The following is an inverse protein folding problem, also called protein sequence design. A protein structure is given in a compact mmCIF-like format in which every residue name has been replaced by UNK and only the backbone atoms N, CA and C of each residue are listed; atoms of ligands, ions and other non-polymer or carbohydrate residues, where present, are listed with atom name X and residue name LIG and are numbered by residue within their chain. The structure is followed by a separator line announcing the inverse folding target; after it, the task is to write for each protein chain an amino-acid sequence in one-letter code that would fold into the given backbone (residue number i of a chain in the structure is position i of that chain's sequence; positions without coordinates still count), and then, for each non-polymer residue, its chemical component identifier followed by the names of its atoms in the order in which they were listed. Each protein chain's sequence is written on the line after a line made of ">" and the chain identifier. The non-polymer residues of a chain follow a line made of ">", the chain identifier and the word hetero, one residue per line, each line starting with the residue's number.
data_IF_881411515302
#
_entry.id   IF_881411515302
#
_cell.length_a   1.000
_cell.length_b   1.000
_cell.length_c   1.000
_cell.angle_alpha   90.00
_cell.angle_beta   90.00
_cell.angle_gamma   90.00
#
_symmetry.space_group_name_H-M   'P 1'
#
loop_
_entity.id
_entity.type
_entity.pdbx_description
1 polymer ?
#
# COMPACT_ATOMS: atom_id res chain seq x y z
N UNK A 1 -28.29 -33.47 4.83
CA UNK A 1 -28.04 -31.77 5.38
C UNK A 1 -27.55 -30.57 4.38
N UNK A 2 -26.51 -31.04 3.54
CA UNK A 2 -25.41 -30.14 2.57
C UNK A 2 -26.29 -30.38 1.03
N UNK A 3 -27.40 -31.20 1.19
CA UNK A 3 -28.42 -31.42 -0.21
C UNK A 3 -29.15 -29.96 -0.50
N UNK A 4 -29.44 -29.14 0.13
CA UNK A 4 -29.98 -28.11 -0.46
C UNK A 4 -28.89 -26.92 -0.50
N UNK A 5 -27.84 -27.11 -0.09
CA UNK A 5 -26.78 -26.15 -0.83
C UNK A 5 -26.05 -26.76 -1.87
N UNK A 6 -26.08 -27.79 -2.37
CA UNK A 6 -25.09 -28.65 -3.22
C UNK A 6 -25.64 -29.24 -3.95
N UNK A 7 -26.12 -28.84 -5.56
CA UNK A 7 -27.28 -29.27 -6.44
C UNK A 7 -25.83 -29.63 -7.62
N UNK A 8 -26.79 -30.58 -7.69
CA UNK A 8 -26.18 -31.30 -9.41
C UNK A 8 -25.97 -30.22 -10.34
N UNK A 9 -24.69 -30.30 -11.50
CA UNK A 9 -24.79 -29.37 -12.72
C UNK A 9 -25.59 -29.20 -13.77
N UNK A 10 -26.48 -30.64 -13.73
CA UNK A 10 -27.34 -31.18 -14.91
C UNK A 10 -28.63 -30.01 -14.47
N UNK A 11 -29.01 -30.52 -13.00
CA UNK A 11 -30.32 -29.94 -12.91
C UNK A 11 -30.22 -28.07 -12.90
N UNK A 12 -29.32 -27.72 -12.57
CA UNK A 12 -28.97 -26.18 -12.23
C UNK A 12 -28.78 -25.89 -13.51
N UNK A 13 -28.15 -26.36 -14.70
CA UNK A 13 -28.06 -26.01 -16.53
C UNK A 13 -29.61 -25.36 -16.94
N UNK A 14 -30.41 -26.50 -16.58
CA UNK A 14 -32.30 -26.42 -17.14
C UNK A 14 -32.44 -25.15 -16.02
N UNK A 15 -32.44 -25.18 -14.56
CA UNK A 15 -33.40 -24.24 -13.49
C UNK A 15 -32.72 -23.52 -13.08
N UNK A 16 -31.36 -22.73 -13.28
CA UNK A 16 -30.63 -21.97 -12.37
C UNK A 16 -31.29 -20.67 -12.93
N UNK A 17 -31.44 -19.60 -12.44
CA UNK A 17 -31.70 -18.30 -12.55
C UNK A 17 -30.81 -17.31 -12.58
N UNK A 18 -29.50 -17.95 -12.95
CA UNK A 18 -28.21 -17.18 -13.06
C UNK A 18 -27.19 -17.82 -14.03
N UNK A 19 -27.84 -17.52 -15.37
CA UNK A 19 -27.27 -18.78 -16.62
C UNK A 19 -25.49 -18.21 -17.17
N UNK A 20 -25.02 -16.87 -16.25
CA UNK A 20 -23.86 -16.68 -17.04
C UNK A 20 -22.63 -16.87 -15.62
N UNK A 21 -23.18 -17.37 -14.37
CA UNK A 21 -22.78 -17.96 -13.60
C UNK A 21 -22.55 -19.57 -14.19
N UNK A 22 -23.69 -20.31 -14.61
CA UNK A 22 -23.79 -21.46 -15.38
C UNK A 22 -22.56 -22.07 -16.33
N UNK A 23 -22.47 -20.35 -17.48
CA UNK A 23 -21.53 -20.83 -18.25
C UNK A 23 -20.14 -20.70 -17.73
N UNK A 24 -19.71 -19.79 -17.06
CA UNK A 24 -18.49 -19.89 -16.30
C UNK A 24 -18.22 -20.78 -15.70
N UNK A 25 -18.86 -21.48 -14.78
CA UNK A 25 -18.84 -22.81 -14.23
C UNK A 25 -18.47 -24.12 -15.44
N UNK A 26 -19.47 -24.10 -16.57
CA UNK A 26 -18.87 -24.89 -17.50
C UNK A 26 -17.42 -24.48 -18.39
N UNK A 27 -17.40 -23.04 -18.05
CA UNK A 27 -15.96 -22.97 -18.61
C UNK A 27 -14.62 -23.33 -17.98
N UNK A 28 -15.04 -23.28 -16.72
CA UNK A 28 -14.03 -23.80 -15.67
C UNK A 28 -14.34 -25.10 -15.12
N UNK A 29 -15.02 -25.37 -15.36
CA UNK A 29 -15.04 -27.36 -14.84
C UNK A 29 -13.77 -28.12 -15.74
N UNK A 30 -13.02 -28.45 -15.22
CA UNK A 30 -11.77 -29.32 -15.82
C UNK A 30 -12.61 -30.79 -16.14
N UNK A 31 -11.76 -31.62 -16.77
CA UNK A 31 -12.12 -32.80 -16.75
C UNK A 31 -12.76 -33.85 -15.74
N UNK A 32 -11.85 -33.19 -14.20
CA UNK A 32 -12.42 -34.14 -13.69
C UNK A 32 -13.20 -33.54 -12.14
N UNK A 33 -14.07 -32.76 -13.08
CA UNK A 33 -15.24 -32.47 -11.97
C UNK A 33 -15.00 -32.01 -10.93
N UNK A 34 -13.88 -31.00 -11.12
CA UNK A 34 -13.85 -30.91 -9.35
C UNK A 34 -14.25 -29.66 -8.37
N UNK A 35 -15.25 -28.78 -9.22
CA UNK A 35 -15.94 -27.74 -8.86
C UNK A 35 -16.95 -28.23 -8.56
N UNK A 36 -17.95 -27.78 -7.43
CA UNK A 36 -19.32 -27.99 -6.74
C UNK A 36 -20.38 -27.07 -7.23
N UNK A 37 -21.29 -27.53 -7.22
CA UNK A 37 -22.50 -26.56 -8.00
C UNK A 37 -23.39 -26.21 -6.66
N UNK A 38 -23.27 -24.64 -6.23
CA UNK A 38 -24.17 -24.67 -5.03
C UNK A 38 -25.91 -24.42 -5.99
N UNK A 39 -26.86 -24.26 -4.46
CA UNK A 39 -28.12 -23.89 -5.30
C UNK A 39 -28.02 -22.30 -4.93
N UNK A 40 -29.04 -21.62 -6.01
CA UNK A 40 -28.67 -20.34 -6.57
C UNK A 40 -29.25 -19.48 -5.19
N UNK A 41 -29.66 -20.00 -4.00
CA UNK A 41 -29.92 -19.24 -2.83
C UNK A 41 -29.19 -19.19 -2.37
N UNK A 42 -27.43 -20.17 -1.99
CA UNK A 42 -26.36 -20.36 -1.28
C UNK A 42 -25.38 -19.54 -2.16
N UNK A 43 -25.58 -19.29 -3.60
CA UNK A 43 -24.96 -18.25 -4.30
C UNK A 43 -25.00 -16.63 -4.03
N UNK A 44 -26.58 -16.60 -3.98
CA UNK A 44 -27.20 -15.31 -3.44
C UNK A 44 -26.57 -14.66 -2.05
N UNK A 45 -26.45 -15.80 -1.36
CA UNK A 45 -26.03 -15.19 -0.54
C UNK A 45 -24.61 -15.17 -0.08
N UNK A 46 -23.68 -16.09 -0.35
CA UNK A 46 -22.11 -15.74 -1.33
C UNK A 46 -21.74 -14.39 -1.48
N UNK A 47 -22.80 -13.96 -2.28
CA UNK A 47 -22.26 -12.56 -3.24
C UNK A 47 -23.18 -11.33 -2.63
N UNK A 48 -23.87 -11.80 -1.61
CA UNK A 48 -24.22 -10.30 -0.38
C UNK A 48 -23.36 -10.51 0.65
N UNK A 49 -22.55 -11.89 0.74
CA UNK A 49 -21.59 -11.90 2.26
C UNK A 49 -20.35 -11.18 1.66
N UNK A 50 -20.42 -11.22 0.11
CA UNK A 50 -18.42 -11.30 -0.53
C UNK A 50 -18.83 -9.48 -0.18
N UNK A 51 -20.22 -8.86 -0.89
CA UNK A 51 -20.51 -7.08 -0.58
C UNK A 51 -20.22 -6.40 0.52
N UNK A 52 -20.70 -7.30 1.61
CA UNK A 52 -21.06 -6.54 3.31
C UNK A 52 -19.54 -6.86 3.42
N UNK A 53 -18.58 -7.72 3.51
CA UNK A 53 -17.25 -8.24 3.73
C UNK A 53 -16.52 -7.07 3.10
N UNK A 54 -16.61 -6.27 1.88
CA UNK A 54 -15.93 -5.85 0.72
C UNK A 54 -16.11 -4.13 1.14
N UNK A 55 -17.25 -3.88 1.81
CA UNK A 55 -18.06 -2.63 2.23
C UNK A 55 -17.69 -2.41 4.15
N UNK A 56 -16.64 -3.13 4.77
CA UNK A 56 -16.44 -3.56 5.75
C UNK A 56 -14.94 -3.59 6.08
N UNK A 57 -13.86 -3.57 4.66
CA UNK A 57 -12.90 -4.37 4.80
C UNK A 57 -12.42 -2.82 3.55
N UNK A 58 -12.15 -1.49 4.81
CA UNK A 58 -11.36 -0.08 4.00
C UNK A 58 -10.04 -0.27 4.70
N UNK A 59 -9.54 1.00 4.41
CA UNK A 59 -8.23 1.18 5.04
C UNK A 59 -8.44 2.28 6.30
N UNK A 60 -9.65 3.10 5.66
CA UNK A 60 -10.62 3.61 7.49
C UNK A 60 -10.91 2.70 8.55
N UNK A 61 -11.34 1.52 8.22
CA UNK A 61 -11.90 0.85 9.66
C UNK A 61 -10.40 0.06 9.94
N UNK A 62 -9.39 -0.37 9.11
CA UNK A 62 -8.18 -0.93 9.79
C UNK A 62 -7.62 0.05 10.56
N UNK A 63 -7.48 1.35 10.21
CA UNK A 63 -7.18 2.48 11.21
C UNK A 63 -7.80 2.45 12.36
N UNK A 64 -9.04 2.46 12.10
CA UNK A 64 -9.82 1.91 13.29
C UNK A 64 -10.08 1.06 14.48
N UNK A 65 -10.06 0.27 14.03
CA UNK A 65 -10.09 -1.30 15.15
C UNK A 65 -8.68 -1.48 14.86
N UNK A 66 -7.83 -1.46 13.84
CA UNK A 66 -6.63 -2.14 14.68
C UNK A 66 -6.66 -3.46 14.45
N UNK A 67 -6.17 -4.33 16.02
CA UNK A 67 -6.07 -5.64 15.99
C UNK A 67 -7.70 -6.61 16.06
N UNK A 68 -8.31 -5.62 16.73
CA UNK A 68 -9.66 -5.59 16.93
C UNK A 68 -10.61 -5.89 15.37
N UNK A 69 -9.88 -5.84 14.09
CA UNK A 69 -10.31 -5.78 12.94
C UNK A 69 -11.44 -6.96 12.16
N UNK A 70 -10.79 -7.68 12.47
CA UNK A 70 -11.29 -9.30 12.20
C UNK A 70 -12.69 -9.38 12.88
N UNK A 71 -12.91 -9.05 14.55
CA UNK A 71 -13.94 -9.22 15.39
C UNK A 71 -14.91 -8.43 14.79
N UNK A 72 -14.09 -7.08 14.63
CA UNK A 72 -15.18 -6.06 13.82
C UNK A 72 -16.03 -6.70 12.76
N UNK A 73 -15.44 -7.08 11.78
CA UNK A 73 -15.96 -7.78 10.52
C UNK A 73 -17.24 -8.77 10.41
N UNK A 74 -16.59 -9.78 11.84
CA UNK A 74 -17.36 -10.80 11.86
C UNK A 74 -18.42 -10.16 12.89
N UNK A 75 -18.28 -9.35 13.72
CA UNK A 75 -19.61 -8.89 14.52
C UNK A 75 -20.55 -8.40 13.72
N UNK A 76 -20.42 -7.76 12.66
CA UNK A 76 -20.91 -6.84 12.12
C UNK A 76 -21.98 -8.03 10.89
N UNK A 77 -21.17 -9.28 10.24
CA UNK A 77 -21.44 -10.06 9.50
C UNK A 77 -22.90 -10.40 10.62
N UNK A 78 -22.16 -11.35 11.35
CA UNK A 78 -23.51 -11.80 12.45
C UNK A 78 -24.30 -11.46 12.45
N UNK A 79 -24.47 -9.94 12.79
CA UNK A 79 -25.36 -8.87 13.53
C UNK A 79 -26.36 -8.70 11.76
N UNK A 80 -25.74 -9.04 10.80
CA UNK A 80 -26.72 -8.28 9.55
C UNK A 80 -27.93 -9.17 9.77
N UNK A 81 -28.88 -8.79 9.54
CA UNK A 81 -30.56 -9.26 9.69
C UNK A 81 -30.69 -9.70 7.55
N UNK A 82 -30.45 -9.09 7.05
CA UNK A 82 -30.82 -9.39 5.95
C UNK A 82 -29.37 -10.70 4.95
N UNK A 83 -28.32 -11.02 5.47
CA UNK A 83 -28.19 -12.38 5.50
C UNK A 83 -28.13 -13.69 6.49
N UNK A 84 -28.64 -12.99 7.57
CA UNK A 84 -29.56 -13.82 8.93
C UNK A 84 -31.09 -14.69 7.34
N UNK A 85 -31.73 -13.56 7.38
CA UNK A 85 -32.95 -13.82 6.51
C UNK A 85 -32.51 -14.73 4.96
N UNK A 86 -31.65 -14.55 4.34
CA UNK A 86 -31.07 -15.35 3.06
C UNK A 86 -30.50 -16.56 3.83
N UNK A 87 -30.07 -16.73 4.95
CA UNK A 87 -29.11 -18.16 5.28
C UNK A 87 -30.61 -18.66 5.76
N UNK A 88 -31.14 -18.12 6.47
CA UNK A 88 -32.97 -19.33 6.90
C UNK A 88 -33.61 -19.70 5.63
N UNK A 89 -33.61 -18.85 4.41
CA UNK A 89 -33.99 -19.42 3.74
C UNK A 89 -33.16 -20.71 3.06
N UNK A 90 -32.07 -20.86 3.31
CA UNK A 90 -31.26 -21.72 2.47
C UNK A 90 -31.49 -23.02 3.40
N UNK A 91 -32.29 -23.05 4.52
CA UNK A 91 -32.09 -24.25 5.37
C UNK A 91 -33.76 -24.02 6.00
N UNK A 92 -34.53 -24.84 5.13
CA UNK A 92 -35.60 -25.26 6.15
C UNK A 92 -35.61 -25.85 7.49
N UNK A 93 -36.01 -24.86 8.53
CA UNK A 93 -35.79 -25.38 10.19
C UNK A 93 -37.23 -25.55 9.86
N UNK A 94 -37.42 -26.59 9.31
CA UNK A 94 -39.06 -27.68 10.22
C UNK A 94 -38.96 -27.33 11.79
N UNK A 95 -39.47 -26.67 12.82
CA UNK A 95 -39.80 -27.06 14.15
C UNK A 95 -38.37 -27.62 15.24
N UNK A 96 -37.27 -27.85 14.98
CA UNK A 96 -36.09 -28.71 15.27
C UNK A 96 -35.21 -27.89 15.74
N UNK A 97 -35.18 -27.30 16.89
CA UNK A 97 -34.18 -26.22 17.91
C UNK A 97 -33.00 -26.54 17.85
N UNK A 98 -32.89 -28.20 18.01
CA UNK A 98 -31.21 -28.84 17.41
C UNK A 98 -30.71 -28.62 16.27
N UNK A 99 -31.41 -28.28 14.96
CA UNK A 99 -31.27 -28.59 13.70
C UNK A 99 -30.80 -26.97 13.83
N UNK A 100 -31.74 -26.22 14.19
CA UNK A 100 -31.68 -24.84 14.05
C UNK A 100 -30.27 -24.45 14.83
N UNK A 101 -29.72 -24.63 15.90
CA UNK A 101 -28.22 -24.44 16.65
C UNK A 101 -27.12 -25.17 15.53
N UNK A 102 -27.08 -26.37 14.70
CA UNK A 102 -25.96 -26.41 14.36
C UNK A 102 -26.19 -25.75 12.64
N UNK A 103 -27.19 -25.01 12.44
CA UNK A 103 -27.16 -24.75 10.81
C UNK A 103 -26.81 -22.96 11.58
N UNK A 104 -27.13 -22.79 12.57
CA UNK A 104 -26.01 -21.09 12.82
C UNK A 104 -25.26 -21.67 13.26
N UNK A 105 -24.21 -22.76 13.94
CA UNK A 105 -22.67 -22.77 14.07
C UNK A 105 -22.28 -23.23 12.55
N UNK A 106 -22.76 -23.78 11.99
CA UNK A 106 -22.53 -23.81 10.35
C UNK A 106 -22.70 -22.63 9.77
N UNK A 107 -23.11 -21.47 9.41
CA UNK A 107 -23.32 -20.24 9.36
C UNK A 107 -21.76 -19.72 9.79
N UNK A 108 -21.99 -19.37 10.99
CA UNK A 108 -20.05 -18.64 11.79
C UNK A 108 -19.27 -19.35 11.19
N UNK A 109 -19.20 -20.78 10.99
CA UNK A 109 -18.03 -21.81 10.03
C UNK A 109 -18.11 -20.66 9.13
N UNK A 110 -18.83 -20.89 8.30
CA UNK A 110 -18.50 -20.24 6.97
C UNK A 110 -18.10 -18.97 6.91
N UNK A 111 -18.83 -18.24 7.37
CA UNK A 111 -18.33 -16.56 7.70
C UNK A 111 -16.82 -16.27 7.70
N UNK A 112 -16.57 -17.07 9.12
CA UNK A 112 -15.14 -17.02 9.83
C UNK A 112 -14.55 -18.11 8.50
N UNK A 113 -13.83 -18.93 7.61
CA UNK A 113 -13.68 -19.43 6.54
C UNK A 113 -13.64 -18.54 5.38
N UNK A 114 -14.59 -17.61 4.88
CA UNK A 114 -14.84 -17.32 4.07
C UNK A 114 -14.08 -15.77 4.10
N UNK A 115 -14.33 -15.09 5.40
CA UNK A 115 -13.72 -13.87 6.11
C UNK A 115 -12.36 -14.09 5.72
N UNK A 116 -11.77 -15.18 6.59
CA UNK A 116 -10.38 -15.83 6.57
C UNK A 116 -9.41 -15.05 5.49
N UNK A 117 -10.31 -16.14 4.28
CA UNK A 117 -9.64 -16.38 2.69
C UNK A 117 -10.55 -14.67 2.00
N UNK A 118 -11.36 -13.81 2.66
CA UNK A 118 -11.07 -12.18 2.06
C UNK A 118 -9.91 -11.32 2.62
N UNK A 119 -9.81 -11.48 4.02
CA UNK A 119 -9.11 -10.64 4.75
C UNK A 119 -7.40 -11.08 4.50
N UNK A 120 -6.83 -12.29 3.79
CA UNK A 120 -6.14 -12.55 3.23
C UNK A 120 -5.72 -12.18 1.50
N UNK A 121 -6.72 -11.76 0.69
CA UNK A 121 -6.65 -11.04 -0.02
C UNK A 121 -6.35 -9.45 0.04
N UNK A 122 -7.54 -8.99 0.69
CA UNK A 122 -7.38 -7.54 1.63
C UNK A 122 -5.96 -7.00 1.72
N UNK A 123 -5.11 -7.79 2.84
CA UNK A 123 -3.99 -7.46 3.06
C UNK A 123 -2.66 -7.35 1.83
N UNK A 124 -3.12 -8.55 0.82
CA UNK A 124 -2.06 -8.26 -0.47
C UNK A 124 -2.22 -7.31 -0.72
N UNK A 125 -3.45 -6.58 -1.01
CA UNK A 125 -4.02 -5.67 -2.05
C UNK A 125 -3.22 -4.18 -1.11
N UNK A 126 -3.98 -3.97 0.40
CA UNK A 126 -3.10 -3.05 0.99
C UNK A 126 -2.14 -3.07 1.50
N UNK A 127 -0.94 -4.08 1.30
CA UNK A 127 0.73 -3.78 1.55
C UNK A 127 1.14 -3.28 -0.12
N UNK A 128 0.20 -3.61 -1.17
CA UNK A 128 0.64 -3.56 -3.00
C UNK A 128 0.37 -2.06 -2.52
N UNK A 129 -1.16 -1.61 -2.17
CA UNK A 129 -1.23 -0.17 -2.24
C UNK A 129 -0.46 1.04 -1.09
N UNK A 130 0.13 0.44 -0.39
CA UNK A 130 1.15 1.01 0.56
C UNK A 130 2.31 1.13 0.21
N UNK A 131 3.02 0.43 -0.60
CA UNK A 131 4.15 0.00 -1.56
C UNK A 131 3.95 1.18 -2.47
N UNK A 132 2.90 1.04 -3.31
CA UNK A 132 2.64 2.16 -4.61
C UNK A 132 3.10 3.70 -3.90
N UNK A 133 2.28 4.03 -2.94
CA UNK A 133 2.14 5.30 -2.00
C UNK A 133 3.03 5.69 -1.99
N UNK A 134 4.40 4.75 -1.39
CA UNK A 134 5.75 4.85 -0.67
C UNK A 134 6.58 5.09 -1.86
N UNK A 135 6.41 4.89 -2.55
CA UNK A 135 7.30 5.15 -4.63
C UNK A 135 6.88 6.28 -4.99
N UNK A 136 5.70 6.62 -4.77
CA UNK A 136 5.04 7.88 -5.60
C UNK A 136 4.91 8.78 -4.42
N UNK A 137 5.61 8.53 -3.82
CA UNK A 137 5.75 9.67 -2.54
C UNK A 137 7.71 10.24 -2.32
N UNK A 138 8.16 9.47 -2.80
CA UNK A 138 9.35 9.41 -2.81
C UNK A 138 9.78 9.85 -4.14
N UNK A 139 9.15 9.61 -5.45
CA UNK A 139 8.99 10.13 -6.72
C UNK A 139 8.92 11.69 -6.05
N UNK A 140 7.84 12.04 -5.84
CA UNK A 140 7.26 13.64 -5.68
C UNK A 140 8.69 14.38 -5.09
N UNK A 141 8.98 13.72 -3.47
CA UNK A 141 10.21 14.21 -3.17
C UNK A 141 11.27 14.41 -4.07
N UNK A 142 11.84 13.57 -4.72
CA UNK A 142 12.63 13.64 -5.93
C UNK A 142 12.46 14.75 -6.59
N UNK A 143 11.50 14.72 -7.27
CA UNK A 143 10.94 16.00 -8.51
C UNK A 143 11.29 17.52 -7.24
N UNK A 144 10.42 17.47 -6.26
CA UNK A 144 10.73 18.64 -5.48
C UNK A 144 12.09 18.97 -5.30
N UNK A 145 12.35 18.19 -4.92
CA UNK A 145 14.24 18.88 -5.05
C UNK A 145 15.04 18.74 -6.46
N UNK A 146 15.10 18.39 -7.73
CA UNK A 146 15.09 18.86 -8.63
C UNK A 146 14.53 20.26 -8.86
N UNK A 147 13.47 20.52 -8.49
CA UNK A 147 12.68 21.56 -8.89
C UNK A 147 13.58 23.08 -8.56
N UNK A 148 13.39 23.00 -7.08
CA UNK A 148 14.52 23.38 -6.31
C UNK A 148 15.76 23.96 -6.67
N UNK A 149 16.52 23.00 -6.77
CA UNK A 149 17.36 23.35 -7.15
C UNK A 149 17.85 23.70 -8.83
N UNK A 150 16.63 23.58 -9.48
CA UNK A 150 17.04 24.75 -11.17
C UNK A 150 16.28 25.80 -10.69
N UNK A 151 15.43 26.02 -9.64
CA UNK A 151 15.20 28.03 -9.99
C UNK A 151 16.00 28.23 -8.99
N UNK A 152 16.93 27.34 -8.33
CA UNK A 152 18.11 27.90 -7.52
C UNK A 152 19.01 28.68 -7.85
N UNK A 153 19.67 27.88 -8.84
CA UNK A 153 20.68 27.90 -10.39
C UNK A 153 19.98 28.94 -11.21
N UNK A 154 18.62 29.09 -11.94
CA UNK A 154 18.63 30.26 -12.49
C UNK A 154 18.74 31.54 -11.59
N UNK A 155 18.14 31.43 -10.47
CA UNK A 155 18.29 33.08 -9.74
C UNK A 155 19.65 33.32 -9.65
N UNK A 156 20.38 32.23 -9.59
CA UNK A 156 21.92 32.36 -9.15
C UNK A 156 22.76 33.28 -10.31
N UNK A 157 22.10 32.44 -11.53
CA UNK A 157 22.77 32.98 -12.62
C UNK A 157 22.17 34.24 -13.67
N UNK A 158 20.79 34.96 -13.37
CA UNK A 158 20.41 36.12 -13.14
C UNK A 158 20.93 37.11 -12.54
N UNK A 159 21.53 36.70 -11.28
CA UNK A 159 22.09 37.73 -10.31
C UNK A 159 23.62 37.73 -10.46
N UNK A 160 24.47 36.60 -11.52
CA UNK A 160 25.53 37.23 -11.73
C UNK A 160 25.64 37.40 -12.88
N UNK A 161 25.11 37.10 -13.71
CA UNK A 161 25.04 38.74 -15.26
C UNK A 161 24.42 39.67 -14.80
N UNK A 162 23.56 40.55 -13.77
CA UNK A 162 23.58 41.50 -13.22
C UNK A 162 24.50 41.92 -12.70
N UNK A 163 25.41 41.65 -11.71
CA UNK A 163 26.77 41.54 -10.94
C UNK A 163 28.07 42.30 -12.14
N UNK A 164 27.89 40.99 -13.40
CA UNK A 164 29.09 41.05 -14.27
C UNK A 164 28.73 42.41 -15.29
N UNK A 165 27.30 42.76 -15.37
CA UNK A 165 26.92 43.83 -16.28
C UNK A 165 27.29 45.08 -15.16
N UNK A 166 27.54 44.98 -13.90
CA UNK A 166 27.58 46.56 -12.48
C UNK A 166 28.52 46.74 -12.94
N UNK A 167 29.43 45.29 -12.92
CA UNK A 167 30.97 45.54 -12.76
C UNK A 167 32.20 45.96 -14.04
N UNK A 168 31.20 45.88 -15.42
CA UNK A 168 31.72 46.71 -16.38
C UNK A 168 31.59 47.99 -16.20
N UNK A 169 30.69 48.41 -16.13
CA UNK A 169 30.04 49.80 -15.58
C UNK A 169 31.26 50.56 -14.97
N UNK A 170 31.48 49.78 -13.44
CA UNK A 170 32.73 50.68 -12.88
C UNK A 170 34.17 50.17 -13.37
N UNK A 171 34.20 49.62 -14.37
CA UNK A 171 35.73 49.58 -15.12
C UNK A 171 35.96 50.54 -16.36
N UNK A 172 35.57 51.31 -16.79
CA UNK A 172 35.61 52.55 -17.47
C UNK A 172 35.79 53.43 -17.04
N UNK A 173 35.99 54.06 -15.53
CA UNK A 173 36.62 54.88 -15.04
C UNK A 173 37.65 55.22 -13.95
N UNK A 174 38.17 53.89 -13.97
CA UNK A 174 39.63 53.60 -13.24
C UNK A 174 40.83 52.99 -13.94
N UNK A 175 41.30 54.14 -14.61
CA UNK A 175 42.79 54.29 -15.04
C UNK A 175 43.81 53.79 -13.29
N UNK A 176 44.51 53.33 -13.66
CA UNK A 176 45.68 53.27 -12.73
C UNK A 176 45.67 52.45 -11.05
N UNK A 177 46.08 51.80 -10.81
CA UNK A 177 47.27 51.55 -10.35
C UNK A 177 47.85 49.77 -9.87
N UNK A 178 49.01 49.64 -9.83
CA UNK A 178 49.57 47.94 -10.56
C UNK A 178 49.69 47.63 -9.28
N UNK A 179 50.01 47.70 -8.11
CA UNK A 179 50.21 46.92 -7.02
C UNK A 179 49.44 46.51 -5.79
N UNK A 180 48.32 45.95 -6.04
CA UNK A 180 47.33 45.63 -5.25
C UNK A 180 47.14 43.97 -5.51
N UNK A 181 47.22 43.63 -6.84
CA UNK A 181 46.56 42.09 -7.14
C UNK A 181 48.06 41.11 -6.70
N UNK A 182 49.18 41.53 -5.89
CA UNK A 182 49.42 40.90 -5.48
C UNK A 182 49.21 40.21 -4.29
N UNK A 183 48.38 40.82 -3.43
CA UNK A 183 47.76 40.48 -1.92
C UNK A 183 47.03 39.66 -1.94
N UNK A 184 45.87 39.75 -2.71
CA UNK A 184 44.79 38.93 -2.98
C UNK A 184 44.63 37.24 -3.34
N UNK A 185 45.87 37.72 -4.44
CA UNK A 185 45.74 36.01 -4.68
C UNK A 185 46.88 35.43 -3.52
N UNK A 186 47.90 36.33 -2.82
CA UNK A 186 48.04 34.69 -1.27
C UNK A 186 47.02 34.99 -0.43
N UNK A 187 46.02 35.42 -0.29
CA UNK A 187 44.62 34.91 0.65
C UNK A 187 43.75 34.58 0.16
N UNK A 188 43.50 34.17 -1.27
CA UNK A 188 42.58 32.99 -2.20
C UNK A 188 43.75 31.87 -1.66
N UNK A 189 44.95 31.96 -2.00
CA UNK A 189 45.81 30.52 -1.86
C UNK A 189 45.59 30.03 0.25
N UNK A 190 45.80 30.99 0.71
CA UNK A 190 45.81 30.09 2.47
C UNK A 190 44.49 29.78 2.64
N UNK A 191 43.32 30.57 1.73
CA UNK A 191 41.75 30.23 2.14
C UNK A 191 41.31 28.78 1.78
N UNK A 192 42.49 27.79 0.30
CA UNK A 192 41.88 26.70 0.05
C UNK A 192 42.67 25.80 0.25
N UNK A 193 43.94 25.93 0.93
CA UNK A 193 44.54 25.24 2.25
C UNK A 193 43.85 24.66 2.96
N UNK A 194 43.72 25.53 4.26
CA UNK A 194 42.95 25.66 4.97
C UNK A 194 41.61 24.51 5.34
N UNK A 195 40.59 24.77 3.93
CA UNK A 195 39.84 24.17 3.72
C UNK A 195 39.80 22.48 3.27
N UNK A 196 41.32 22.26 2.72
CA UNK A 196 41.94 21.00 2.43
C UNK A 196 41.94 20.19 3.55
N UNK A 197 42.32 20.75 4.65
CA UNK A 197 43.24 20.22 6.22
C UNK A 197 41.80 19.98 7.09
N UNK A 198 41.02 20.29 6.70
CA UNK A 198 39.82 20.62 7.73
C UNK A 198 38.77 18.95 7.19
N UNK A 199 38.73 18.62 5.53
CA UNK A 199 38.44 17.66 5.55
C UNK A 199 38.66 16.16 5.56
N UNK A 200 40.54 16.46 5.64
CA UNK A 200 40.95 15.11 5.61
C UNK A 200 41.19 14.93 7.41
N UNK A 201 40.66 15.97 8.63
CA UNK A 201 40.88 15.45 9.77
C UNK A 201 39.76 14.92 10.04
N UNK A 202 38.17 15.36 9.12
CA UNK A 202 37.41 14.64 8.94
C UNK A 202 36.68 13.39 8.67
N UNK A 203 37.53 13.04 7.68
CA UNK A 203 37.83 11.61 7.16
C UNK A 203 38.55 10.76 8.42
N UNK A 204 39.32 11.19 8.87
CA UNK A 204 40.33 10.41 10.02
C UNK A 204 39.13 9.55 10.83
N UNK A 205 38.51 10.80 11.32
CA UNK A 205 37.53 10.73 12.90
C UNK A 205 36.63 9.39 12.33
N UNK A 206 35.79 9.60 11.19
CA UNK A 206 34.96 8.57 10.90
C UNK A 206 35.79 6.92 10.57
N UNK A 207 36.74 6.84 10.20
CA UNK A 207 37.68 5.72 10.07
C UNK A 207 37.96 5.17 11.07
N UNK A 208 38.03 5.63 12.69
CA UNK A 208 38.07 5.53 13.99
C UNK A 208 36.75 4.82 14.58
N UNK A 209 35.97 5.52 14.47
CA UNK A 209 34.38 5.36 14.96
C UNK A 209 33.54 4.02 13.73
N UNK A 210 34.28 3.26 13.32
CA UNK A 210 33.68 2.17 12.46
C UNK A 210 34.45 0.80 12.75
N UNK A 211 35.81 1.28 13.35
CA UNK A 211 36.49 -0.18 13.85
C UNK A 211 35.91 -0.25 15.38
N UNK A 212 35.27 0.93 16.02
CA UNK A 212 35.31 0.63 17.16
C UNK A 212 33.94 -0.60 17.53
N UNK A 213 33.05 -0.02 16.48
CA UNK A 213 31.70 -1.01 16.73
C UNK A 213 31.74 -2.43 15.95
N UNK A 214 32.63 -3.14 15.37
CA UNK A 214 33.10 -4.20 14.61
C UNK A 214 33.89 -4.30 15.71
N UNK A 215 34.21 -4.32 16.65
CA UNK A 215 35.17 -5.26 17.79
C UNK A 215 34.21 -5.28 18.57
N UNK A 216 33.13 -4.38 18.94
CA UNK A 216 31.85 -5.17 19.91
C UNK A 216 30.78 -6.04 19.30
N UNK A 217 30.89 -6.50 18.34
CA UNK A 217 29.97 -7.72 17.80
C UNK A 217 30.68 -8.76 17.33
N UNK A 218 31.88 -9.12 17.89
CA UNK A 218 32.35 -10.18 17.53
C UNK A 218 33.16 -10.59 19.35
N UNK A 219 32.81 -10.39 20.75
CA UNK A 219 33.28 -10.70 21.64
C UNK A 219 31.94 -10.83 22.15
#
# INVERSE_FOLDING_TARGET
>A
MLDTLIQHESDLIETSEDKVSMTEIQRKQNVRSGLCCVSDKAFHFFQELDKVIRKLETVENVNLYGKSFYDFITSRILLNEALNQQWSQIFTTEDNEYFAVHVHKLKEEIVSKYLLMSSAQFRREFKQKVKARKEEAHRKQIQMRRDSKVKSVSEAQVSSSSKQSQLMKDRSDYSSTSEQQESLHKLVKRKAVKKITERENENDRRQISGHVEDVRRTA
#
